data_IF_696784687592
#
_entry.id   IF_696784687592
#
_cell.length_a   1.000
_cell.length_b   1.000
_cell.length_c   1.000
_cell.angle_alpha   90.00
_cell.angle_beta   90.00
_cell.angle_gamma   90.00
#
_symmetry.space_group_name_H-M   'P 1'
#
loop_
_entity.id
_entity.type
_entity.pdbx_description
1 polymer ?
#
# COMPACT_ATOMS: atom_id res chain seq x y z
N UNK A 1 11.09 -24.66 -2.89
CA UNK A 1 10.62 -23.20 -2.32
C UNK A 1 10.85 -22.87 -1.51
N UNK A 2 12.12 -22.23 -1.40
CA UNK A 2 12.67 -21.08 0.10
C UNK A 2 11.59 -20.21 0.10
N UNK A 3 10.49 -20.11 0.89
CA UNK A 3 10.16 -19.13 0.81
C UNK A 3 10.94 -17.98 1.81
N UNK A 4 10.95 -17.00 1.23
CA UNK A 4 11.92 -16.05 2.02
C UNK A 4 11.12 -15.95 2.90
N UNK A 5 11.33 -15.49 4.25
CA UNK A 5 10.42 -14.78 5.22
C UNK A 5 10.23 -13.04 5.66
N UNK A 6 9.82 -12.61 4.74
CA UNK A 6 9.47 -10.86 4.46
C UNK A 6 9.59 -10.41 6.16
N UNK A 7 8.63 -11.39 7.09
CA UNK A 7 8.47 -11.24 8.12
C UNK A 7 9.33 -11.71 9.46
N UNK A 8 10.59 -12.17 8.68
CA UNK A 8 11.89 -12.52 9.91
C UNK A 8 12.71 -11.38 9.59
N UNK A 9 12.62 -10.30 8.75
CA UNK A 9 13.30 -9.17 8.06
C UNK A 9 12.99 -7.81 9.61
N UNK A 10 13.98 -7.20 9.06
CA UNK A 10 13.97 -5.76 10.46
C UNK A 10 12.66 -4.74 9.48
N UNK A 11 11.84 -4.48 10.27
CA UNK A 11 10.64 -3.59 10.24
C UNK A 11 11.32 -2.77 8.69
N UNK A 12 12.25 -1.80 8.84
CA UNK A 12 12.64 -1.29 7.63
C UNK A 12 12.95 -1.87 5.96
N UNK A 13 13.55 -2.96 6.41
CA UNK A 13 13.89 -3.74 5.01
C UNK A 13 12.03 -4.36 4.47
N UNK A 14 11.39 -4.74 5.72
CA UNK A 14 10.23 -4.56 4.99
C UNK A 14 8.98 -4.06 4.34
N UNK A 15 9.41 -2.73 4.76
CA UNK A 15 8.55 -1.30 4.85
C UNK A 15 9.46 -0.86 2.97
N UNK A 16 10.77 -0.85 3.08
CA UNK A 16 11.22 -0.77 1.58
C UNK A 16 10.82 -1.74 0.19
N UNK A 17 10.84 -3.10 0.89
CA UNK A 17 9.12 -4.17 0.05
C UNK A 17 8.18 -3.97 -0.29
N UNK A 18 7.61 -3.16 0.43
CA UNK A 18 5.84 -2.99 0.35
C UNK A 18 5.84 -1.36 -0.27
N UNK A 19 6.70 -0.85 -0.59
CA UNK A 19 6.89 0.53 -1.11
C UNK A 19 7.76 0.33 -2.80
N UNK A 20 8.34 -0.70 -2.62
CA UNK A 20 8.82 -1.30 -4.15
C UNK A 20 7.42 -1.84 -4.60
N UNK A 21 6.83 -2.97 -3.97
CA UNK A 21 5.36 -3.67 -4.27
C UNK A 21 4.82 -2.45 -5.10
N UNK A 22 4.45 -1.44 -4.07
CA UNK A 22 3.28 -0.73 -4.43
C UNK A 22 3.62 -0.21 -5.37
N UNK A 23 4.73 0.50 -5.89
CA UNK A 23 5.12 1.44 -7.12
C UNK A 23 5.04 0.07 -8.41
N UNK A 24 5.08 -0.86 -8.15
CA UNK A 24 5.39 -1.72 -9.32
C UNK A 24 3.73 -2.19 -9.58
N UNK A 25 3.03 -2.74 -8.80
CA UNK A 25 1.67 -2.88 -8.83
C UNK A 25 0.65 -2.85 -7.89
N UNK A 26 -0.75 -2.49 -8.31
CA UNK A 26 -1.33 -2.04 -7.40
C UNK A 26 -1.99 -3.30 -6.91
N UNK A 27 -2.56 -4.49 -7.66
CA UNK A 27 -2.56 -5.50 -7.60
C UNK A 27 -2.11 -6.50 -6.26
N UNK A 28 -0.65 -6.22 -6.49
CA UNK A 28 0.81 -7.13 -5.54
C UNK A 28 0.44 -5.92 -4.34
N UNK A 29 -0.02 -5.09 -3.70
CA UNK A 29 -0.22 -4.24 -2.96
C UNK A 29 -1.45 -4.67 -2.27
N UNK A 30 -2.49 -5.26 -2.78
CA UNK A 30 -3.41 -5.16 -2.08
C UNK A 30 -3.67 -6.88 -1.93
N UNK A 31 -2.73 -8.11 -2.41
CA UNK A 31 -2.28 -9.00 -2.15
C UNK A 31 -1.23 -8.64 -0.71
N UNK A 32 -0.48 -8.20 -0.61
CA UNK A 32 0.53 -7.56 0.37
C UNK A 32 -0.38 -7.22 1.69
N UNK A 33 -1.24 -6.15 1.26
CA UNK A 33 -2.22 -6.02 2.53
C UNK A 33 -3.01 -7.23 3.02
N UNK A 34 -3.27 -7.97 2.10
CA UNK A 34 -4.20 -8.98 2.56
C UNK A 34 -3.54 -10.53 3.66
N UNK A 35 -2.31 -10.25 3.38
CA UNK A 35 -1.57 -11.24 3.72
C UNK A 35 -1.40 -11.42 5.52
N UNK A 36 -0.91 -9.80 6.18
CA UNK A 36 -1.21 -10.14 8.03
C UNK A 36 -0.98 -8.95 8.22
N UNK A 37 -1.41 -8.52 9.33
CA UNK A 37 -1.46 -7.41 9.96
C UNK A 37 -0.34 -6.50 9.66
N UNK A 38 0.87 -6.80 9.88
CA UNK A 38 2.03 -5.89 10.04
C UNK A 38 2.43 -5.78 8.91
N UNK A 39 2.13 -6.64 7.30
CA UNK A 39 2.03 -6.11 6.30
C UNK A 39 1.21 -4.83 5.94
N UNK A 40 -0.22 -5.20 6.15
CA UNK A 40 -1.40 -4.04 6.21
C UNK A 40 -0.52 -3.22 6.86
N UNK A 41 -0.49 -3.35 8.17
CA UNK A 41 0.04 -1.49 8.86
C UNK A 41 1.28 -1.00 7.74
N UNK A 42 1.67 -1.91 6.92
CA UNK A 42 2.96 -1.42 6.12
C UNK A 42 2.67 -0.55 5.12
N UNK A 43 1.79 -1.52 4.40
CA UNK A 43 0.99 -0.89 3.13
C UNK A 43 0.48 0.64 3.54
N UNK A 44 -0.54 0.56 4.36
CA UNK A 44 -1.14 1.54 4.75
C UNK A 44 -0.41 2.84 5.45
N UNK A 45 1.06 2.85 5.86
CA UNK A 45 2.06 3.62 5.91
C UNK A 45 2.04 4.84 4.93
N UNK A 46 2.18 6.09 5.32
CA UNK A 46 1.95 7.20 4.47
C UNK A 46 2.83 7.40 3.16
N UNK A 47 4.39 7.01 3.47
CA UNK A 47 5.82 7.21 2.19
C UNK A 47 4.75 6.14 1.05
N UNK A 48 4.25 4.75 1.47
CA UNK A 48 3.77 3.63 0.82
C UNK A 48 2.34 4.56 -0.08
N UNK A 49 1.53 5.19 0.49
CA UNK A 49 0.04 5.56 0.42
C UNK A 49 0.46 6.59 -0.30
N UNK A 50 1.39 7.80 -0.85
CA UNK A 50 1.48 8.87 -1.10
C UNK A 50 1.64 8.70 -2.16
N UNK A 51 1.57 7.38 -3.66
CA UNK A 51 1.20 7.58 -5.00
C UNK A 51 -0.73 7.40 -5.01
N UNK A 52 -1.49 6.82 -3.62
CA UNK A 52 -2.58 6.49 -3.92
C UNK A 52 -3.35 7.73 -3.34
N UNK A 53 -2.42 8.92 -3.02
CA UNK A 53 -3.18 10.23 -2.67
C UNK A 53 -3.36 11.24 -3.94
N UNK A 54 -2.49 10.93 -5.16
CA UNK A 54 -2.81 11.61 -6.51
C UNK A 54 -3.42 11.12 -7.03
N UNK A 55 -3.53 9.37 -6.97
CA UNK A 55 -4.92 8.99 -7.65
C UNK A 55 -6.36 8.82 -7.20
N UNK A 56 -6.06 9.35 -5.77
CA UNK A 56 -7.54 9.92 -4.81
C UNK A 56 -7.99 11.41 -5.21
N UNK A 57 -6.96 11.98 -5.72
CA UNK A 57 -7.79 13.94 -6.20
C UNK A 57 -8.79 13.68 -7.20
N UNK A 58 -9.09 12.51 -7.91
CA UNK A 58 -9.94 12.75 -8.64
C UNK A 58 -11.39 12.12 -7.48
N UNK A 59 -11.19 11.62 -6.72
CA UNK A 59 -12.53 11.22 -5.71
C UNK A 59 -12.75 11.93 -4.69
N UNK A 60 -12.01 12.28 -3.85
CA UNK A 60 -12.61 14.18 -3.20
C UNK A 60 -12.46 15.07 -4.27
N UNK A 61 -12.62 15.37 -5.26
CA UNK A 61 -13.06 16.50 -5.96
C UNK A 61 -14.04 15.90 -6.98
N UNK A 62 -14.83 14.40 -7.02
CA UNK A 62 -15.51 13.93 -7.77
C UNK A 62 -17.04 14.03 -6.60
N UNK A 63 -16.86 14.49 -5.44
CA UNK A 63 -18.32 14.50 -4.61
C UNK A 63 -18.35 16.61 -4.93
N UNK A 64 -18.62 16.91 -5.87
CA UNK A 64 -19.37 18.20 -5.97
C UNK A 64 -20.28 18.10 -5.02
N UNK A 65 -20.56 18.93 -4.38
CA UNK A 65 -21.91 19.03 -3.12
C UNK A 65 -23.20 19.52 -4.29
N UNK A 66 -22.81 19.06 -5.53
CA UNK A 66 -24.42 19.20 -6.28
C UNK A 66 -25.11 17.85 -6.34
N UNK A 67 -26.04 17.12 -5.62
CA UNK A 67 -27.03 16.30 -5.75
C UNK A 67 -28.11 16.80 -4.35
N UNK A 68 -29.46 17.39 -4.97
CA UNK A 68 -30.21 17.18 -4.26
C UNK A 68 -30.74 15.84 -3.52
#
# INVERSE_FOLDING_TARGET
MDYFPILELPEEIQALVVERVAGNSFTDLYGLRASCMSMKALAERSRVNHFYYVLSVPRRLNMSSELF
#
